data_IF_974230375250
#
_entry.id   IF_974230375250
#
_cell.length_a   1.000
_cell.length_b   1.000
_cell.length_c   1.000
_cell.angle_alpha   90.00
_cell.angle_beta   90.00
_cell.angle_gamma   90.00
#
_symmetry.space_group_name_H-M   'P 1'
#
loop_
_entity.id
_entity.type
_entity.pdbx_description
1 polymer ?
#
# COMPACT_ATOMS: atom_id res chain seq x y z
N UNK A 1 22.68 3.24 -5.65
CA UNK A 1 21.96 4.61 -4.82
C UNK A 1 23.57 5.62 -3.86
N UNK A 2 23.30 6.10 -5.04
CA UNK A 2 24.13 8.23 -5.14
C UNK A 2 23.59 8.31 -3.61
N UNK A 3 24.77 8.58 -2.69
CA UNK A 3 24.95 9.53 -1.35
C UNK A 3 25.61 10.99 -1.56
N UNK A 4 25.02 11.90 -1.34
CA UNK A 4 25.12 13.10 -1.73
C UNK A 4 25.66 13.80 -0.31
N UNK A 5 26.93 14.28 0.22
CA UNK A 5 26.74 14.56 1.43
C UNK A 5 27.38 16.47 1.31
N UNK A 6 26.70 17.03 2.21
CA UNK A 6 26.98 18.42 1.90
C UNK A 6 27.53 18.58 3.50
N UNK A 7 28.53 19.03 3.05
CA UNK A 7 29.48 20.01 4.28
C UNK A 7 30.10 21.79 4.20
N UNK A 8 30.75 21.81 4.87
CA UNK A 8 31.08 23.48 4.76
C UNK A 8 32.70 23.47 3.74
N UNK A 9 32.89 24.23 3.24
CA UNK A 9 33.67 24.33 2.38
C UNK A 9 35.33 24.11 2.21
N UNK A 10 35.71 24.54 3.73
CA UNK A 10 36.88 24.45 4.13
C UNK A 10 37.29 23.65 4.87
N UNK A 11 37.42 22.18 4.97
CA UNK A 11 38.41 20.98 5.18
C UNK A 11 38.37 19.47 3.83
N UNK A 12 39.64 19.81 3.76
CA UNK A 12 40.22 19.12 2.92
C UNK A 12 39.76 17.42 2.84
N UNK A 13 38.67 17.07 2.04
CA UNK A 13 37.96 15.80 2.36
C UNK A 13 39.06 14.93 2.09
N UNK A 14 39.12 14.30 3.54
CA UNK A 14 40.21 12.77 3.85
C UNK A 14 39.04 11.93 2.86
N UNK A 15 39.58 10.84 1.90
CA UNK A 15 39.24 9.97 1.39
C UNK A 15 38.60 8.76 2.41
N UNK A 16 37.25 8.83 2.59
CA UNK A 16 36.59 7.71 3.69
C UNK A 16 36.15 6.37 3.14
N UNK A 17 37.22 5.43 3.17
CA UNK A 17 37.37 4.49 2.63
C UNK A 17 36.24 3.44 3.45
N UNK A 18 35.13 3.59 2.72
CA UNK A 18 33.81 2.78 2.63
C UNK A 18 34.21 1.42 2.13
N UNK A 19 34.28 0.35 3.43
CA UNK A 19 33.83 -1.47 3.38
C UNK A 19 32.18 -1.28 3.04
N UNK A 20 32.34 -2.29 1.75
CA UNK A 20 30.56 -2.49 1.59
C UNK A 20 30.66 -3.84 1.58
N UNK A 21 30.38 -4.38 2.40
CA UNK A 21 29.60 -6.42 2.73
C UNK A 21 28.79 -5.83 2.40
N UNK A 22 28.23 -6.97 1.43
CA UNK A 22 26.55 -7.87 1.09
C UNK A 22 26.25 -8.47 2.13
N UNK A 23 25.03 -8.33 2.31
CA UNK A 23 24.42 -8.73 3.63
C UNK A 23 23.64 -10.21 3.59
N UNK A 24 23.60 -10.37 1.45
CA UNK A 24 22.86 -11.75 1.05
C UNK A 24 24.15 -12.67 0.59
N UNK A 25 24.17 -13.90 0.69
CA UNK A 25 24.61 -15.26 0.20
C UNK A 25 24.76 -16.45 1.41
N UNK A 26 24.79 -17.34 1.33
CA UNK A 26 24.65 -18.46 2.40
C UNK A 26 26.21 -18.93 3.02
N UNK A 27 25.91 -18.77 3.99
CA UNK A 27 27.09 -19.02 5.15
C UNK A 27 26.76 -20.40 5.31
N UNK A 28 28.13 -21.66 5.11
CA UNK A 28 27.65 -22.64 5.35
C UNK A 28 29.03 -23.43 6.02
N UNK A 29 29.12 -23.69 7.07
CA UNK A 29 29.88 -24.30 7.77
C UNK A 29 31.28 -24.04 9.28
N UNK A 30 30.13 -23.91 10.26
CA UNK A 30 31.03 -24.72 11.24
C UNK A 30 30.25 -25.95 12.08
N UNK A 31 31.19 -26.64 12.24
CA UNK A 31 30.41 -28.18 12.87
C UNK A 31 31.15 -27.93 14.00
N UNK A 32 30.83 -28.81 15.33
CA UNK A 32 29.79 -29.58 15.08
C UNK A 32 29.28 -30.42 16.81
N UNK A 33 28.17 -30.49 16.72
CA UNK A 33 27.58 -32.09 17.09
C UNK A 33 26.47 -32.26 17.45
N UNK A 34 25.07 -32.14 16.83
CA UNK A 34 23.62 -32.67 17.62
C UNK A 34 23.41 -33.13 16.59
N UNK A 35 22.74 -34.38 16.43
CA UNK A 35 22.58 -35.16 15.19
C UNK A 35 20.91 -35.84 14.58
N UNK A 36 20.22 -35.81 13.76
CA UNK A 36 19.52 -36.54 12.97
C UNK A 36 17.82 -35.76 13.37
N UNK A 37 16.83 -35.33 12.32
CA UNK A 37 17.06 -36.37 10.42
C UNK A 37 16.65 -35.34 9.45
N UNK A 38 17.63 -35.80 8.27
CA UNK A 38 16.81 -35.21 6.94
C UNK A 38 15.32 -35.63 6.31
N UNK A 39 14.89 -34.82 5.96
CA UNK A 39 13.93 -35.22 4.23
C UNK A 39 14.00 -33.50 3.26
N UNK A 40 14.42 -33.95 2.33
CA UNK A 40 14.17 -33.40 1.18
C UNK A 40 12.48 -33.25 0.69
N UNK A 41 11.96 -32.12 0.84
CA UNK A 41 11.15 -31.77 -0.84
C UNK A 41 11.42 -30.45 -0.62
N UNK A 42 11.27 -29.54 -1.84
CA UNK A 42 11.04 -30.24 -3.33
C UNK A 42 8.87 -29.87 -3.42
N UNK A 43 8.92 -28.31 -2.76
CA UNK A 43 7.86 -27.46 -2.80
C UNK A 43 7.69 -26.61 -4.03
N UNK A 44 7.08 -26.90 -5.62
CA UNK A 44 7.03 -26.11 -6.58
C UNK A 44 5.97 -26.30 -6.71
N UNK A 45 5.71 -25.24 -6.06
CA UNK A 45 3.90 -24.23 -6.50
C UNK A 45 3.86 -23.18 -6.15
N UNK A 46 3.28 -22.28 -6.11
CA UNK A 46 2.35 -21.84 -6.90
C UNK A 46 3.04 -20.75 -8.50
N UNK A 47 2.61 -20.96 -9.97
CA UNK A 47 2.22 -20.04 -10.69
C UNK A 47 1.47 -18.57 -9.91
N UNK A 48 2.05 -17.41 -9.26
CA UNK A 48 1.10 -16.52 -9.22
C UNK A 48 1.02 -15.86 -10.83
N UNK A 49 -0.54 -16.29 -10.66
CA UNK A 49 -0.65 -15.42 -12.59
C UNK A 49 -0.06 -14.17 -12.47
N UNK A 50 0.57 -13.75 -13.44
CA UNK A 50 1.29 -12.41 -13.12
C UNK A 50 0.13 -11.38 -13.43
N UNK A 51 -0.76 -10.81 -12.18
CA UNK A 51 -1.84 -9.92 -11.60
C UNK A 51 -1.41 -8.17 -11.98
N UNK A 52 -1.42 -8.38 -13.44
CA UNK A 52 -1.53 -6.65 -13.72
C UNK A 52 -1.90 -5.92 -12.82
N UNK A 53 -1.04 -4.87 -11.81
CA UNK A 53 -1.36 -3.87 -10.99
C UNK A 53 -1.35 -2.58 -11.66
N UNK A 54 -2.44 -1.83 -11.77
CA UNK A 54 -2.60 -0.70 -12.33
C UNK A 54 -1.90 0.28 -11.61
N UNK A 55 -0.79 0.97 -11.66
CA UNK A 55 -0.05 2.23 -11.30
C UNK A 55 -1.14 3.36 -11.32
N UNK A 56 -0.92 3.87 -9.48
CA UNK A 56 -1.70 4.91 -9.05
C UNK A 56 -0.99 5.45 -8.50
N UNK A 57 -1.34 7.34 -8.14
CA UNK A 57 -0.82 8.42 -7.74
C UNK A 57 -1.87 8.48 -6.57
N UNK A 58 -1.13 8.69 -4.99
CA UNK A 58 -2.20 8.95 -4.40
C UNK A 58 -1.45 9.82 -3.61
N UNK A 59 -2.42 11.18 -2.68
CA UNK A 59 -1.97 12.10 -2.39
C UNK A 59 -2.73 12.21 -1.00
N UNK A 60 -1.90 12.15 0.25
CA UNK A 60 -2.00 12.31 1.56
C UNK A 60 -2.42 13.83 1.90
N UNK A 61 -2.81 14.02 3.07
CA UNK A 61 -2.68 15.52 3.33
C UNK A 61 -2.71 14.59 5.16
N UNK A 62 -1.16 14.63 5.19
CA UNK A 62 -0.67 14.21 6.71
C UNK A 62 -0.83 15.59 7.59
N UNK A 63 -1.00 15.15 9.18
CA UNK A 63 -0.72 15.87 10.13
C UNK A 63 0.75 16.52 10.18
N UNK A 64 1.02 17.99 10.39
CA UNK A 64 2.03 18.37 10.15
C UNK A 64 2.87 17.86 9.31
N UNK A 65 2.79 17.59 8.45
CA UNK A 65 3.76 17.07 7.05
C UNK A 65 2.89 17.72 5.89
N UNK A 66 2.36 17.78 6.07
CA UNK A 66 1.47 18.25 4.67
C UNK A 66 0.67 17.76 3.60
N UNK A 67 0.77 18.10 2.47
CA UNK A 67 0.42 17.63 1.31
C UNK A 67 1.20 17.02 0.40
N UNK A 68 1.21 15.09 0.39
CA UNK A 68 2.65 14.46 0.42
C UNK A 68 1.94 13.48 -1.07
N UNK A 69 2.63 13.50 -2.32
CA UNK A 69 2.59 12.66 -3.14
C UNK A 69 3.08 11.39 -3.18
N UNK A 70 2.17 10.13 -3.37
CA UNK A 70 3.28 8.88 -3.66
C UNK A 70 2.63 8.37 -4.93
N UNK A 71 4.09 7.46 -5.04
CA UNK A 71 3.29 6.35 -5.97
C UNK A 71 2.47 5.44 -5.05
N UNK A 72 1.17 4.85 -5.61
CA UNK A 72 0.53 4.04 -5.02
C UNK A 72 0.81 2.52 -5.36
N UNK A 73 2.14 2.10 -4.58
CA UNK A 73 2.52 0.71 -4.67
C UNK A 73 3.21 0.29 -3.24
N UNK A 74 2.43 -0.56 -2.59
CA UNK A 74 2.24 -0.53 -1.27
C UNK A 74 1.92 0.62 -0.40
N UNK A 75 2.56 0.32 0.90
CA UNK A 75 2.32 1.54 1.72
C UNK A 75 2.31 2.74 1.84
N UNK A 76 1.55 3.80 1.70
CA UNK A 76 1.93 5.66 1.76
C UNK A 76 1.07 5.96 2.36
N UNK A 77 1.60 6.79 3.34
CA UNK A 77 1.87 7.79 4.84
C UNK A 77 2.58 6.98 5.97
N UNK A 78 2.60 7.40 6.81
CA UNK A 78 2.91 7.55 8.06
C UNK A 78 3.25 6.25 9.34
N UNK A 79 3.15 4.67 8.24
CA UNK A 79 3.18 3.85 9.20
C UNK A 79 3.91 3.50 9.90
N UNK A 80 3.14 3.18 11.48
CA UNK A 80 3.99 3.07 12.50
C UNK A 80 4.45 4.41 13.54
N UNK A 81 4.02 5.57 12.57
CA UNK A 81 5.13 7.06 13.48
C UNK A 81 3.39 7.79 13.87
N UNK A 82 2.11 7.23 13.81
CA UNK A 82 0.86 7.87 14.73
C UNK A 82 0.97 9.44 14.23
N UNK A 83 0.95 9.40 12.29
CA UNK A 83 0.68 11.02 12.14
C UNK A 83 -0.40 10.45 11.29
N UNK A 84 -1.57 11.24 11.60
CA UNK A 84 -3.15 10.77 11.09
C UNK A 84 -3.38 11.43 9.79
N UNK A 85 -3.82 10.90 8.79
CA UNK A 85 -4.20 11.48 7.48
C UNK A 85 -5.45 11.78 7.54
N UNK A 86 -5.59 13.25 7.34
CA UNK A 86 -7.03 14.12 7.14
C UNK A 86 -7.54 14.66 6.27
N UNK A 87 -6.68 13.78 5.55
CA UNK A 87 -7.41 13.96 3.59
C UNK A 87 -6.77 13.07 2.81
N UNK A 88 -7.12 12.64 1.81
CA UNK A 88 -6.41 11.56 0.74
C UNK A 88 -7.65 11.75 -0.84
N UNK A 89 -6.44 11.49 -2.09
CA UNK A 89 -7.10 11.49 -2.75
C UNK A 89 -6.14 10.38 -3.29
N UNK A 90 -6.70 9.68 -4.62
CA UNK A 90 -6.24 8.34 -5.52
C UNK A 90 -6.46 8.64 -7.22
N UNK A 91 -5.67 8.40 -7.76
CA UNK A 91 -5.93 8.76 -9.24
C UNK A 91 -4.96 7.73 -9.64
N UNK A 92 -5.84 6.70 -10.79
CA UNK A 92 -4.99 5.85 -11.76
C UNK A 92 -4.41 6.51 -12.67
N UNK A 93 -3.14 6.17 -12.86
CA UNK A 93 -2.19 6.78 -14.14
C UNK A 93 -2.47 6.04 -15.44
N UNK A 94 -2.60 4.82 -15.91
CA UNK A 94 -3.57 4.30 -16.89
C UNK A 94 -4.44 3.08 -17.04
N UNK A 95 -5.09 2.85 -17.91
CA UNK A 95 -5.84 1.32 -17.61
C UNK A 95 -7.53 2.26 -17.23
N UNK A 96 -7.71 2.71 -16.75
CA UNK A 96 -8.68 3.11 -15.89
C UNK A 96 -9.07 4.33 -15.70
N UNK A 97 -9.93 5.11 -16.22
CA UNK A 97 -10.13 6.78 -16.01
C UNK A 97 -10.53 7.51 -14.59
N UNK A 98 -9.85 8.62 -14.31
CA UNK A 98 -9.82 9.06 -12.95
C UNK A 98 -11.74 8.83 -12.46
N UNK A 99 -12.11 9.27 -13.51
CA UNK A 99 -13.47 9.74 -13.38
C UNK A 99 -14.79 8.07 -12.87
N UNK A 100 -13.75 7.01 -13.20
CA UNK A 100 -14.27 5.43 -12.87
C UNK A 100 -13.97 4.87 -11.37
N UNK A 101 -13.18 5.55 -10.51
CA UNK A 101 -12.27 4.83 -9.22
C UNK A 101 -13.11 6.28 -8.54
N UNK A 102 -13.99 5.65 -7.55
CA UNK A 102 -14.61 6.15 -6.35
C UNK A 102 -14.11 6.15 -5.38
N UNK A 103 -13.87 7.00 -4.15
CA UNK A 103 -13.55 6.69 -3.03
C UNK A 103 -14.54 7.42 -2.12
N UNK A 104 -14.85 7.45 -1.10
CA UNK A 104 -15.19 8.48 0.79
C UNK A 104 -14.16 8.04 2.03
N UNK A 105 -14.33 9.04 2.73
CA UNK A 105 -13.60 9.01 3.54
C UNK A 105 -14.37 8.64 5.10
N UNK A 106 -13.81 8.15 5.97
CA UNK A 106 -15.08 8.14 7.14
C UNK A 106 -14.16 8.68 8.57
N UNK A 107 -15.44 9.78 9.12
CA UNK A 107 -14.70 10.71 9.97
C UNK A 107 -15.48 10.76 11.48
N UNK A 108 -14.76 10.99 12.33
CA UNK A 108 -15.07 10.84 13.81
C UNK A 108 -16.52 10.97 14.38
N UNK A 109 -16.98 10.19 15.37
CA UNK A 109 -18.70 10.32 15.72
C UNK A 109 -19.62 9.32 14.57
N UNK A 110 -19.03 8.77 13.89
CA UNK A 110 -20.12 7.90 12.27
C UNK A 110 -19.92 9.04 11.48
N UNK A 111 -19.59 10.04 11.16
CA UNK A 111 -19.59 10.84 10.33
C UNK A 111 -18.94 10.17 9.10
N UNK A 112 -19.32 11.03 7.68
CA UNK A 112 -18.73 9.94 6.64
C UNK A 112 -18.82 11.32 5.46
N UNK A 113 -17.73 11.56 4.12
CA UNK A 113 -17.71 12.04 3.54
C UNK A 113 -18.78 11.33 2.09
N UNK A 114 -18.88 12.48 0.75
CA UNK A 114 -19.62 12.02 -0.14
C UNK A 114 -18.92 11.03 -0.77
N UNK A 115 -19.00 10.22 -1.85
CA UNK A 115 -17.94 9.69 -2.72
C UNK A 115 -17.89 10.72 -3.56
N UNK A 116 -16.44 10.67 -3.96
CA UNK A 116 -15.74 11.26 -5.13
C UNK A 116 -15.01 10.94 -5.69
N UNK A 117 -14.94 11.32 -6.80
CA UNK A 117 -13.89 10.38 -8.19
C UNK A 117 -12.46 10.95 -8.02
N UNK A 118 -11.62 10.02 -9.14
CA UNK A 118 -10.37 10.39 -8.80
C UNK A 118 -9.30 11.40 -9.02
N UNK A 119 -8.94 11.76 -8.21
CA UNK A 119 -8.02 13.05 -8.16
C UNK A 119 -8.96 14.20 -7.23
N UNK A 120 -10.17 14.02 -6.90
CA UNK A 120 -10.94 14.68 -6.08
C UNK A 120 -10.34 14.72 -4.14
N UNK A 121 -10.39 15.55 -3.67
CA UNK A 121 -9.90 15.45 -2.47
C UNK A 121 -11.08 14.84 -1.28
N UNK A 122 -10.94 13.91 -1.04
CA UNK A 122 -11.53 13.45 0.22
C UNK A 122 -11.28 14.02 1.73
N UNK A 123 -12.22 14.16 2.37
CA UNK A 123 -11.55 14.74 3.68
C UNK A 123 -11.57 16.32 3.88
N UNK A 124 -10.13 16.73 5.14
CA UNK A 124 -10.33 18.32 4.82
C UNK A 124 -8.48 18.15 5.27
N UNK A 125 -7.98 19.74 4.80
CA UNK A 125 -6.88 19.87 5.02
C UNK A 125 -6.61 20.82 6.40
N UNK A 126 -5.84 20.80 7.23
CA UNK A 126 -5.81 21.82 8.47
C UNK A 126 -6.43 21.78 9.06
N UNK A 127 -6.94 21.12 9.80
CA UNK A 127 -8.86 20.95 10.22
C UNK A 127 -7.98 20.31 11.82
N UNK A 128 -7.25 19.30 11.98
CA UNK A 128 -6.92 18.60 12.96
C UNK A 128 -8.52 17.49 13.04
N UNK A 129 -8.85 16.90 11.87
CA UNK A 129 -9.99 15.91 11.66
C UNK A 129 -9.62 15.06 11.59
N UNK A 130 -9.10 14.11 11.75
CA UNK A 130 -8.71 12.43 10.90
C UNK A 130 -9.44 11.91 10.07
N UNK A 131 -9.38 11.23 9.27
CA UNK A 131 -9.93 10.02 8.40
C UNK A 131 -9.70 8.93 9.60
N UNK A 132 -10.81 7.89 9.69
CA UNK A 132 -11.15 7.01 10.61
C UNK A 132 -10.97 5.90 10.19
N UNK A 133 -10.85 5.83 8.85
CA UNK A 133 -10.71 4.90 7.56
C UNK A 133 -11.48 5.68 6.33
N UNK A 134 -11.70 4.58 5.01
CA UNK A 134 -12.08 5.01 3.94
C UNK A 134 -12.55 3.73 3.20
N UNK A 135 -13.21 3.99 2.05
CA UNK A 135 -13.75 3.17 1.11
C UNK A 135 -13.31 3.31 -0.61
N UNK A 136 -13.04 2.47 -1.06
CA UNK A 136 -12.87 2.79 -2.57
C UNK A 136 -13.47 1.85 -3.30
N UNK A 137 -13.93 2.36 -4.27
CA UNK A 137 -15.03 1.08 -5.46
C UNK A 137 -14.35 1.52 -6.89
N UNK A 138 -15.09 0.89 -7.68
CA UNK A 138 -14.98 1.35 -9.12
C UNK A 138 -16.33 1.67 -9.90
N UNK A 139 -16.49 2.01 -10.91
CA UNK A 139 -17.32 1.99 -11.78
C UNK A 139 -18.27 0.34 -12.04
N UNK A 140 -19.20 0.43 -11.98
CA UNK A 140 -19.94 -1.28 -12.40
C UNK A 140 -19.41 -1.46 -13.57
N UNK A 141 -19.34 -1.03 -14.52
CA UNK A 141 -18.82 -1.31 -15.98
C UNK A 141 -17.30 -1.95 -15.93
N UNK A 142 -16.71 -1.71 -14.79
CA UNK A 142 -15.11 -2.26 -14.37
C UNK A 142 -15.24 -3.80 -14.01
N UNK A 143 -15.91 -3.64 -13.45
CA UNK A 143 -16.63 -4.80 -12.06
C UNK A 143 -15.91 -6.02 -12.50
N UNK A 144 -15.94 -6.79 -14.20
CA UNK A 144 -16.24 -8.09 -14.37
C UNK A 144 -14.20 -8.33 -15.19
N UNK A 145 -13.73 -6.88 -14.92
CA UNK A 145 -12.45 -6.65 -15.08
C UNK A 145 -11.32 -6.34 -14.35
N UNK A 146 -11.79 -5.48 -13.45
CA UNK A 146 -10.78 -4.99 -12.07
C UNK A 146 -11.79 -5.35 -10.78
N UNK A 147 -10.44 -5.76 -9.88
CA UNK A 147 -10.93 -5.78 -8.41
C UNK A 147 -9.86 -4.24 -8.03
N UNK A 148 -10.59 -3.57 -6.95
CA UNK A 148 -9.54 -2.55 -5.75
C UNK A 148 -9.66 -3.14 -4.90
N UNK A 149 -8.61 -3.30 -4.13
CA UNK A 149 -8.18 -4.27 -2.94
C UNK A 149 -7.15 -3.17 -1.68
N UNK A 150 -8.14 -2.73 -0.77
CA UNK A 150 -7.17 -2.06 -0.41
C UNK A 150 -7.26 -2.34 1.78
N UNK A 151 -6.00 -1.85 2.23
CA UNK A 151 -6.08 -1.92 3.84
C UNK A 151 -5.49 -0.75 4.43
N UNK A 152 -6.10 -0.38 5.39
CA UNK A 152 -5.74 0.79 6.62
C UNK A 152 -4.77 0.44 7.51
N UNK A 153 -3.71 1.03 7.95
CA UNK A 153 -3.22 1.03 9.04
C UNK A 153 -3.58 2.37 10.17
N UNK A 154 -3.72 1.71 11.22
CA UNK A 154 -4.91 2.74 11.74
C UNK A 154 -3.93 2.86 13.79
N UNK A 155 -4.39 3.71 14.30
CA UNK A 155 -2.81 4.36 15.54
C UNK A 155 -2.84 3.09 16.88
N UNK A 156 -3.89 2.53 16.86
CA UNK A 156 -4.13 1.54 18.18
C UNK A 156 -4.04 0.13 17.61
N UNK A 157 -5.37 -0.19 16.27
CA UNK A 157 -5.53 -1.48 15.56
C UNK A 157 -4.33 -1.70 14.86
N UNK A 158 -3.26 -0.70 14.51
CA UNK A 158 -2.56 -1.55 13.39
C UNK A 158 -3.36 -1.33 11.69
N UNK A 159 -2.59 -2.52 11.01
CA UNK A 159 -2.71 -2.55 9.95
C UNK A 159 -4.45 -3.54 9.94
N UNK A 160 -5.28 -3.44 9.21
CA UNK A 160 -6.39 -3.81 9.07
C UNK A 160 -6.08 -5.20 8.06
N UNK A 161 -7.52 -6.23 8.12
CA UNK A 161 -7.87 -7.05 6.52
C UNK A 161 -7.61 -6.52 5.38
N UNK A 162 -7.65 -7.33 4.68
CA UNK A 162 -7.76 -6.48 3.02
C UNK A 162 -9.59 -6.45 2.70
N UNK A 163 -9.80 -5.11 2.68
CA UNK A 163 -10.89 -5.16 1.62
C UNK A 163 -11.32 -4.59 0.22
N UNK A 164 -12.43 -5.26 0.18
CA UNK A 164 -12.33 -4.70 -1.39
C UNK A 164 -13.51 -3.94 -2.06
N UNK A 165 -13.83 -3.44 -3.07
CA UNK A 165 -14.76 -2.85 -4.15
C UNK A 165 -15.71 -1.96 -3.34
N UNK A 166 -15.55 -1.12 -2.62
CA UNK A 166 -16.45 -0.60 -1.41
C UNK A 166 -16.86 -1.05 -0.18
N UNK A 167 -16.32 -1.58 0.26
CA UNK A 167 -16.41 -2.52 1.99
C UNK A 167 -15.79 -1.36 2.50
N UNK A 168 -16.16 -0.84 3.90
CA UNK A 168 -15.31 -0.05 4.55
C UNK A 168 -14.44 -0.58 5.11
N UNK A 169 -13.38 0.39 5.16
CA UNK A 169 -12.15 -0.33 5.85
C UNK A 169 -12.11 1.03 6.53
N UNK A 170 -12.25 0.79 8.26
CA UNK A 170 -12.16 1.39 9.19
C UNK A 170 -11.95 0.62 10.34
N UNK A 171 -10.91 1.45 11.64
CA UNK A 171 -11.14 0.55 12.87
C UNK A 171 -11.60 -0.02 13.87
N UNK A 172 -12.15 -1.17 14.33
CA UNK A 172 -13.26 -1.49 15.14
C UNK A 172 -12.98 -0.80 16.47
N UNK A 173 -11.99 0.11 16.74
CA UNK A 173 -11.52 0.93 17.72
C UNK A 173 -12.12 2.36 17.40
N UNK A 174 -13.26 2.44 18.47
CA UNK A 174 -13.34 3.82 18.28
C UNK A 174 -13.04 4.97 17.71
N UNK A 175 -13.32 5.95 16.66
CA UNK A 175 -12.86 6.92 15.87
C UNK A 175 -11.18 6.80 16.32
N UNK A 176 -10.43 5.21 15.74
CA UNK A 176 -9.01 5.46 15.82
C UNK A 176 -8.40 5.99 15.12
N UNK A 177 -6.98 6.99 14.11
CA UNK A 177 -7.18 7.44 13.51
C UNK A 177 -6.39 6.79 12.26
N UNK A 178 -6.53 6.95 11.27
CA UNK A 178 -6.03 6.55 9.83
C UNK A 178 -4.63 6.98 9.81
N UNK A 179 -3.82 6.23 10.07
CA UNK A 179 -1.87 6.49 9.70
C UNK A 179 -1.39 6.70 8.42
N UNK A 180 -1.71 5.60 7.66
CA UNK A 180 -1.50 4.88 6.33
C UNK A 180 -2.54 4.50 5.25
N UNK A 181 -1.97 3.87 4.35
CA UNK A 181 -3.00 3.49 3.24
C UNK A 181 -2.16 2.79 2.62
N UNK A 182 -2.97 1.15 1.84
CA UNK A 182 -1.80 0.61 0.71
C UNK A 182 -3.60 0.18 -0.32
N UNK A 183 -3.80 0.70 -1.46
CA UNK A 183 -4.19 0.49 -2.45
C UNK A 183 -3.62 -0.04 -3.54
N UNK A 184 -4.49 -1.13 -4.17
CA UNK A 184 -4.08 -2.10 -4.78
C UNK A 184 -4.92 -2.35 -6.20
N UNK A 185 -4.83 -1.87 -7.41
CA UNK A 185 -5.87 -2.48 -8.40
C UNK A 185 -5.72 -3.32 -9.36
N UNK A 186 -6.41 -4.47 -9.23
CA UNK A 186 -5.71 -5.86 -10.39
C UNK A 186 -6.54 -5.84 -11.14
N UNK A 187 -6.00 -5.67 -12.24
CA UNK A 187 -6.68 -6.66 -13.27
C UNK A 187 -7.39 -8.45 -12.99
N UNK A 188 -8.14 -8.90 -13.39
CA UNK A 188 -8.87 -10.02 -13.18
C UNK A 188 -8.21 -10.80 -13.75
N UNK A 189 -7.27 -12.24 -13.71
CA UNK A 189 -7.24 -13.02 -14.84
C UNK A 189 -8.59 -13.52 -15.25
N UNK A 190 -8.45 -13.46 -16.36
CA UNK A 190 -9.43 -13.83 -17.82
C UNK A 190 -9.42 -15.37 -16.97
N UNK A 191 -10.56 -16.13 -17.07
CA UNK A 191 -10.64 -17.70 -16.89
C UNK A 191 -10.74 -18.15 -17.71
N UNK A 192 -9.86 -18.44 -18.74
CA UNK A 192 -9.81 -18.22 -20.16
C UNK A 192 -9.65 -19.68 -20.21
N UNK A 193 -11.41 -20.06 -20.26
CA UNK A 193 -12.02 -21.68 -21.32
C UNK A 193 -10.98 -23.21 -20.94
N UNK A 194 -11.55 -23.59 -19.71
CA UNK A 194 -11.18 -24.93 -19.34
C UNK A 194 -12.04 -25.85 -20.26
N UNK A 195 -11.46 -26.44 -21.85
CA UNK A 195 -10.82 -27.21 -22.01
C UNK A 195 -12.42 -28.47 -21.47
N UNK A 196 -13.71 -28.87 -23.06
CA UNK A 196 -14.53 -29.73 -22.30
C UNK A 196 -13.79 -31.35 -22.30
N UNK A 197 -14.14 -31.67 -21.35
CA UNK A 197 -13.57 -32.76 -20.63
C UNK A 197 -13.94 -34.10 -21.76
N UNK A 198 -13.29 -34.81 -22.55
CA UNK A 198 -13.37 -35.88 -23.05
C UNK A 198 -13.99 -36.91 -22.69
N UNK A 199 -14.90 -37.70 -23.15
CA UNK A 199 -15.49 -38.90 -22.91
C UNK A 199 -14.84 -40.14 -23.03
#
# INVERSE_FOLDING_TARGET
MIVTAYGPAEQSAVPLALDLRRLDGPVAGIEKAAAAAAATSGGSVSAESQTREVPTEILLHIERAGDRLFPGRGWVGALGRKLQIEAFSIRPLEAIAPADIEFKGFLPRGGETQWVQGGALCGTRGRRLPLIGFAVRLGSHLSGRFDVIYQGSFFTEGISTPHRNGQPCRAAAPDDPLEAINVRILERATEHERPPAAD
#
